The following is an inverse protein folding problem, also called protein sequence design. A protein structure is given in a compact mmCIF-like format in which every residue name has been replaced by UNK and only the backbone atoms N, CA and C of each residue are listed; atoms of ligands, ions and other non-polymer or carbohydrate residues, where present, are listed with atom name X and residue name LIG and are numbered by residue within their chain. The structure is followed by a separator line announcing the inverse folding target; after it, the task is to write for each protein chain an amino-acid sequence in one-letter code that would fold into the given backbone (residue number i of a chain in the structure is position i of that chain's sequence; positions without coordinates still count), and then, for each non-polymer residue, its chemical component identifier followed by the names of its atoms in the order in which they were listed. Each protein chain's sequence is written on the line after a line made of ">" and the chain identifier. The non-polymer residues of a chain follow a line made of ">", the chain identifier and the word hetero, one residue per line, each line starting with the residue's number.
data_IF_497058083124
#
_entry.id   IF_497058083124
#
_cell.length_a   1.000
_cell.length_b   1.000
_cell.length_c   1.000
_cell.angle_alpha   90.00
_cell.angle_beta   90.00
_cell.angle_gamma   90.00
#
_symmetry.space_group_name_H-M   'P 1'
#
loop_
_entity.id
_entity.type
_entity.pdbx_description
1 polymer ?
#
# COMPACT_ATOMS: atom_id res chain seq x y z
N UNK A 1 42.07 -63.18 51.12
CA UNK A 1 41.17 -62.09 51.73
C UNK A 1 41.54 -60.88 51.50
N UNK A 2 42.56 -60.33 51.02
CA UNK A 2 42.87 -59.25 50.94
C UNK A 2 42.88 -58.84 49.23
N UNK A 3 43.26 -60.24 48.63
CA UNK A 3 42.93 -59.41 47.05
C UNK A 3 41.58 -59.00 46.57
N UNK A 4 40.48 -59.50 47.50
CA UNK A 4 38.89 -59.50 46.87
C UNK A 4 38.63 -58.25 47.50
N UNK A 5 39.20 -57.86 48.56
CA UNK A 5 39.26 -56.37 49.04
C UNK A 5 39.81 -55.19 48.05
N UNK A 6 40.86 -55.53 47.30
CA UNK A 6 41.49 -54.47 46.33
C UNK A 6 40.74 -54.43 45.08
N UNK A 7 40.54 -56.17 44.70
CA UNK A 7 39.45 -56.33 43.33
C UNK A 7 38.17 -54.72 43.71
N UNK A 8 37.55 -55.08 44.66
CA UNK A 8 36.42 -54.75 45.49
C UNK A 8 36.46 -53.00 45.09
N UNK A 9 38.06 -52.39 45.71
CA UNK A 9 38.44 -50.96 45.82
C UNK A 9 38.64 -50.77 44.06
N UNK A 10 38.72 -51.51 43.77
CA UNK A 10 39.78 -50.92 42.09
C UNK A 10 37.94 -50.84 41.36
N UNK A 11 36.72 -52.18 41.78
CA UNK A 11 35.49 -52.08 41.06
C UNK A 11 34.76 -50.73 41.64
N UNK A 12 34.26 -50.26 42.92
CA UNK A 12 34.03 -49.37 43.31
C UNK A 12 34.53 -47.80 42.44
N UNK A 13 35.92 -47.76 42.45
CA UNK A 13 36.69 -47.12 41.80
C UNK A 13 36.39 -47.02 40.36
N UNK A 14 36.09 -47.65 39.78
CA UNK A 14 35.82 -48.49 38.15
C UNK A 14 34.19 -47.51 37.86
N UNK A 15 33.61 -47.86 38.72
CA UNK A 15 31.80 -47.58 38.84
C UNK A 15 31.57 -45.53 39.03
N UNK A 16 32.68 -45.49 40.16
CA UNK A 16 32.79 -44.28 40.26
C UNK A 16 33.08 -43.31 39.22
N UNK A 17 34.14 -43.81 38.19
CA UNK A 17 34.57 -43.22 36.81
C UNK A 17 33.20 -42.92 35.65
N UNK A 18 32.88 -44.46 35.88
CA UNK A 18 32.13 -44.74 34.77
C UNK A 18 30.78 -43.79 35.20
N UNK A 19 30.36 -43.45 36.56
CA UNK A 19 29.36 -42.81 37.29
C UNK A 19 29.56 -41.13 36.55
N UNK A 20 31.05 -40.74 37.29
CA UNK A 20 31.14 -39.62 36.60
C UNK A 20 31.33 -39.14 35.20
N UNK A 21 31.30 -40.32 34.31
CA UNK A 21 31.95 -40.12 32.76
C UNK A 21 30.05 -40.41 32.15
N UNK A 22 29.64 -41.26 32.41
CA UNK A 22 27.89 -41.20 32.43
C UNK A 22 27.33 -40.12 32.65
N UNK A 23 27.61 -38.73 33.76
CA UNK A 23 26.97 -37.87 33.76
C UNK A 23 27.92 -36.04 33.03
N UNK A 24 28.60 -36.44 32.62
CA UNK A 24 29.78 -35.56 31.87
C UNK A 24 29.00 -36.40 30.20
N UNK A 25 28.69 -37.05 29.80
CA UNK A 25 27.90 -37.16 28.85
C UNK A 25 26.79 -37.05 28.59
N UNK A 26 25.89 -37.23 30.04
CA UNK A 26 24.17 -36.89 29.83
C UNK A 26 24.20 -35.63 29.77
N UNK A 27 25.73 -34.44 30.47
CA UNK A 27 25.54 -33.20 30.48
C UNK A 27 25.92 -32.74 28.93
N UNK A 28 26.67 -33.09 28.02
CA UNK A 28 26.79 -33.16 26.31
C UNK A 28 25.74 -33.81 25.92
N UNK A 29 24.78 -33.85 26.74
CA UNK A 29 23.58 -34.65 25.54
C UNK A 29 22.40 -34.04 26.10
N UNK A 30 22.51 -32.55 27.36
CA UNK A 30 21.78 -31.18 27.18
C UNK A 30 21.69 -30.37 26.32
N UNK A 31 20.54 -30.25 25.67
CA UNK A 31 20.26 -30.07 24.21
C UNK A 31 20.84 -28.24 24.67
N UNK A 32 22.20 -28.25 23.66
CA UNK A 32 22.39 -27.12 23.59
C UNK A 32 21.39 -26.11 23.34
N UNK A 33 21.23 -24.91 24.45
CA UNK A 33 20.59 -23.63 24.66
C UNK A 33 20.67 -22.90 23.08
N UNK A 34 19.41 -23.09 22.68
CA UNK A 34 19.29 -22.54 21.40
C UNK A 34 19.64 -20.96 21.30
N UNK A 35 21.08 -20.88 21.21
CA UNK A 35 21.12 -19.42 21.38
C UNK A 35 20.07 -18.45 20.57
N UNK A 36 19.98 -17.46 20.93
CA UNK A 36 19.04 -16.43 21.06
C UNK A 36 19.22 -16.05 19.11
N UNK A 37 20.26 -15.99 18.81
CA UNK A 37 20.38 -15.58 17.14
C UNK A 37 19.55 -16.78 16.21
N UNK A 38 19.53 -18.21 17.09
CA UNK A 38 18.76 -18.82 16.04
C UNK A 38 17.70 -18.98 16.30
N UNK A 39 16.99 -18.79 17.56
CA UNK A 39 15.16 -18.46 17.70
C UNK A 39 15.15 -17.09 17.05
N UNK A 40 15.58 -16.00 16.75
CA UNK A 40 15.63 -15.15 15.85
C UNK A 40 15.59 -15.26 14.45
N UNK A 41 16.24 -16.30 13.57
CA UNK A 41 16.17 -16.97 12.24
C UNK A 41 14.94 -17.64 11.91
N UNK A 42 14.38 -18.57 13.37
CA UNK A 42 13.13 -19.59 13.40
C UNK A 42 11.93 -18.04 13.10
N UNK A 43 12.23 -17.08 14.06
CA UNK A 43 11.00 -16.06 13.45
C UNK A 43 10.80 -15.25 13.07
N UNK A 44 11.97 -14.84 12.33
CA UNK A 44 12.11 -14.36 10.82
C UNK A 44 11.61 -15.06 9.07
N UNK A 45 11.73 -16.03 9.51
CA UNK A 45 11.33 -17.45 9.04
C UNK A 45 9.65 -17.53 9.02
N UNK A 46 9.54 -18.09 9.97
CA UNK A 46 7.53 -17.37 10.31
C UNK A 46 7.50 -16.69 9.80
N UNK A 47 7.68 -15.41 10.34
CA UNK A 47 7.25 -14.16 9.61
C UNK A 47 7.40 -13.71 7.97
N UNK A 48 8.50 -14.69 7.45
CA UNK A 48 8.37 -14.80 5.82
C UNK A 48 7.37 -16.25 5.23
N UNK A 49 7.45 -16.78 5.75
CA UNK A 49 6.23 -17.86 5.24
C UNK A 49 5.22 -17.30 5.90
N UNK A 50 4.67 -16.42 6.90
CA UNK A 50 3.28 -15.70 6.73
C UNK A 50 3.22 -14.82 5.66
N UNK A 51 4.08 -14.20 5.61
CA UNK A 51 4.15 -13.03 4.23
C UNK A 51 3.86 -13.67 2.45
N UNK A 52 4.78 -14.84 2.75
CA UNK A 52 4.33 -15.71 1.23
C UNK A 52 3.54 -16.56 1.01
N UNK A 53 2.29 -16.67 2.34
CA UNK A 53 1.07 -17.16 2.41
C UNK A 53 0.13 -16.09 2.07
N UNK A 54 0.02 -15.15 2.22
CA UNK A 54 -0.34 -13.51 2.49
C UNK A 54 -0.22 -13.56 0.67
N UNK A 55 0.91 -13.28 0.29
CA UNK A 55 1.31 -13.43 -1.19
C UNK A 55 0.30 -14.04 -2.16
N UNK A 56 0.67 -16.03 -1.89
CA UNK A 56 0.26 -16.92 -2.59
C UNK A 56 -1.51 -16.54 -2.88
N UNK A 57 -2.30 -16.13 -1.33
CA UNK A 57 -3.86 -16.04 -1.80
C UNK A 57 -4.01 -14.57 -2.38
N UNK A 58 -3.71 -13.69 -1.99
CA UNK A 58 -3.43 -12.55 -3.23
C UNK A 58 -3.03 -12.79 -4.83
N UNK A 59 -1.81 -13.59 -4.82
CA UNK A 59 -1.98 -14.14 -6.24
C UNK A 59 -3.17 -14.88 -6.75
N UNK A 60 -3.57 -15.92 -6.09
CA UNK A 60 -4.81 -16.59 -6.36
C UNK A 60 -6.28 -15.48 -6.53
N UNK A 61 -6.60 -15.40 -5.63
CA UNK A 61 -7.77 -13.96 -5.70
C UNK A 61 -7.30 -12.72 -7.04
N UNK A 62 -6.26 -12.65 -7.36
CA UNK A 62 -5.98 -12.25 -8.86
C UNK A 62 -5.95 -12.81 -9.68
N UNK A 63 -5.86 -14.06 -9.67
CA UNK A 63 -6.03 -14.58 -11.14
C UNK A 63 -6.96 -15.54 -11.03
N UNK A 64 -8.06 -15.50 -10.23
CA UNK A 64 -9.94 -15.57 -9.91
C UNK A 64 -10.56 -14.51 -10.50
N UNK A 65 -10.05 -13.44 -10.25
CA UNK A 65 -10.34 -11.94 -10.71
C UNK A 65 -9.98 -11.70 -12.54
N UNK A 66 -8.79 -12.45 -12.65
CA UNK A 66 -8.60 -12.00 -14.35
C UNK A 66 -9.22 -12.95 -15.09
N UNK A 67 -9.32 -14.12 -14.52
CA UNK A 67 -10.45 -15.14 -14.90
C UNK A 67 -12.24 -15.47 -15.78
N UNK A 68 -12.30 -14.33 -14.39
CA UNK A 68 -13.68 -14.03 -14.51
C UNK A 68 -13.59 -12.86 -15.63
N UNK A 69 -12.91 -12.05 -15.60
CA UNK A 69 -12.56 -10.47 -16.74
C UNK A 69 -12.58 -11.20 -17.74
N UNK A 70 -11.69 -11.96 -18.14
CA UNK A 70 -11.26 -12.53 -19.25
C UNK A 70 -12.50 -13.46 -19.74
N UNK A 71 -13.60 -14.26 -18.80
CA UNK A 71 -14.89 -14.83 -19.35
C UNK A 71 -15.93 -13.18 -19.67
N UNK A 72 -16.43 -12.75 -18.95
CA UNK A 72 -16.89 -11.39 -19.21
C UNK A 72 -16.61 -10.73 -20.60
N UNK A 73 -15.11 -11.04 -20.55
CA UNK A 73 -14.85 -10.00 -22.23
C UNK A 73 -15.39 -10.91 -23.52
N UNK A 74 -14.63 -12.25 -23.35
CA UNK A 74 -15.00 -13.69 -24.04
C UNK A 74 -16.81 -13.41 -24.18
N UNK A 75 -17.35 -13.62 -23.52
CA UNK A 75 -19.08 -13.34 -23.54
C UNK A 75 -19.50 -12.14 -24.64
N UNK A 76 -18.98 -10.62 -24.15
CA UNK A 76 -19.26 -10.17 -24.82
C UNK A 76 -18.97 -9.69 -26.18
N UNK A 77 -17.34 -9.85 -26.65
CA UNK A 77 -17.20 -10.52 -28.01
C UNK A 77 -18.02 -11.13 -28.93
N UNK A 78 -18.58 -12.23 -28.34
CA UNK A 78 -19.32 -13.20 -28.82
C UNK A 78 -20.77 -13.09 -29.18
N UNK A 79 -21.39 -12.27 -27.76
CA UNK A 79 -22.47 -11.57 -27.75
C UNK A 79 -22.54 -10.27 -28.94
N UNK A 80 -21.60 -9.59 -29.54
CA UNK A 80 -20.76 -8.22 -30.48
C UNK A 80 -21.34 -9.27 -31.86
N UNK A 81 -19.99 -10.14 -31.76
CA UNK A 81 -20.01 -10.76 -33.11
C UNK A 81 -21.25 -11.68 -33.46
N UNK A 82 -22.34 -12.25 -32.41
CA UNK A 82 -23.75 -12.31 -32.87
C UNK A 82 -24.65 -11.45 -33.30
N UNK A 83 -24.73 -10.02 -32.44
CA UNK A 83 -25.30 -9.23 -33.04
C UNK A 83 -24.69 -8.45 -34.82
N UNK A 84 -23.35 -8.64 -34.91
CA UNK A 84 -22.79 -8.30 -35.85
C UNK A 84 -23.09 -9.44 -37.37
N UNK A 85 -23.42 -10.28 -36.74
CA UNK A 85 -24.26 -11.65 -37.88
C UNK A 85 -25.36 -11.60 -37.98
N UNK A 86 -26.51 -11.14 -36.50
CA UNK A 86 -27.58 -10.68 -36.66
C UNK A 86 -27.81 -9.63 -37.94
N UNK A 87 -27.63 -8.27 -37.64
CA UNK A 87 -26.93 -7.51 -38.33
C UNK A 87 -26.79 -7.51 -40.07
N UNK A 88 -26.08 -8.05 -40.27
CA UNK A 88 -25.60 -8.84 -41.64
C UNK A 88 -27.25 -9.74 -42.41
N UNK A 89 -27.89 -10.55 -41.47
CA UNK A 89 -29.03 -10.97 -42.12
C UNK A 89 -30.58 -10.40 -41.90
N UNK A 90 -30.76 -8.96 -41.20
CA UNK A 90 -31.78 -8.26 -41.26
C UNK A 90 -32.13 -7.00 -41.95
N UNK A 91 -32.90 -6.70 -42.27
CA UNK A 91 -33.18 -5.33 -43.49
C UNK A 91 -33.14 -3.79 -42.44
N UNK A 92 -32.38 -2.90 -42.72
CA UNK A 92 -32.13 -1.63 -42.52
C UNK A 92 -33.10 -1.24 -41.01
N UNK A 93 -34.26 -1.81 -41.05
CA UNK A 93 -35.66 -1.36 -40.03
C UNK A 93 -34.98 -2.13 -38.73
N UNK A 94 -34.64 -3.86 -39.13
CA UNK A 94 -34.22 -4.26 -37.95
C UNK A 94 -33.29 -4.33 -37.30
N UNK A 95 -32.38 -3.82 -38.22
CA UNK A 95 -30.82 -3.40 -37.83
C UNK A 95 -30.56 -1.93 -36.75
N UNK A 96 -31.48 -1.53 -37.20
CA UNK A 96 -31.62 0.00 -36.52
C UNK A 96 -32.12 -0.28 -35.05
N UNK A 97 -33.38 -0.80 -35.09
CA UNK A 97 -33.80 -1.53 -33.42
C UNK A 97 -33.35 -2.41 -32.98
N UNK A 98 -32.29 -3.21 -33.67
CA UNK A 98 -30.76 -4.00 -32.94
C UNK A 98 -30.22 -3.16 -32.09
N UNK A 99 -29.54 -2.35 -32.79
CA UNK A 99 -28.46 -1.41 -32.75
C UNK A 99 -28.81 -0.66 -31.01
N UNK A 100 -30.11 0.19 -30.85
CA UNK A 100 -30.76 0.42 -30.31
C UNK A 100 -31.19 -0.20 -28.70
N UNK A 101 -31.21 -1.62 -29.15
CA UNK A 101 -31.77 -2.06 -27.94
C UNK A 101 -30.57 -2.61 -27.43
N UNK A 102 -28.98 -3.10 -28.51
CA UNK A 102 -28.07 -3.25 -27.75
C UNK A 102 -27.32 -2.02 -27.30
N UNK A 103 -27.49 -1.30 -27.54
CA UNK A 103 -26.89 0.33 -26.83
C UNK A 103 -27.57 0.55 -25.62
N UNK A 104 -28.80 -0.01 -25.57
CA UNK A 104 -29.50 0.26 -24.03
C UNK A 104 -28.93 -1.38 -22.83
N UNK A 105 -29.02 -2.38 -23.98
CA UNK A 105 -28.36 -3.55 -22.82
C UNK A 105 -27.07 -3.31 -22.56
N UNK A 106 -25.87 -2.81 -23.45
CA UNK A 106 -24.25 -2.44 -23.26
C UNK A 106 -24.36 -0.90 -22.20
N UNK A 107 -25.51 -0.06 -22.58
CA UNK A 107 -25.34 1.17 -20.92
C UNK A 107 -25.88 0.31 -19.93
N UNK A 108 -26.95 -0.35 -19.63
CA UNK A 108 -27.37 -1.50 -18.21
C UNK A 108 -26.17 -2.14 -18.12
N UNK A 109 -25.30 -3.07 -18.77
CA UNK A 109 -24.35 -3.25 -18.36
C UNK A 109 -22.84 -2.94 -17.75
N UNK A 110 -22.65 -1.76 -18.55
CA UNK A 110 -21.78 -0.56 -18.05
C UNK A 110 -22.52 -0.05 -16.38
N UNK A 111 -23.55 0.21 -16.82
CA UNK A 111 -23.91 0.97 -15.61
C UNK A 111 -23.85 -0.55 -14.27
N UNK A 112 -24.22 -1.35 -14.15
CA UNK A 112 -23.84 -2.60 -13.63
C UNK A 112 -22.81 -2.98 -13.13
N UNK A 113 -21.97 -3.04 -14.25
CA UNK A 113 -20.13 -3.10 -13.68
C UNK A 113 -19.45 -1.92 -13.24
N UNK A 114 -20.23 -0.50 -13.09
CA UNK A 114 -19.66 0.51 -12.15
C UNK A 114 -20.44 0.49 -11.10
N UNK A 115 -21.11 -0.18 -10.90
CA UNK A 115 -22.02 -0.19 -9.48
C UNK A 115 -21.31 -1.41 -8.27
N UNK A 116 -20.89 -2.19 -9.34
CA UNK A 116 -20.31 -3.66 -8.53
C UNK A 116 -18.90 -3.23 -8.53
N UNK A 117 -18.09 -2.23 -8.87
CA UNK A 117 -16.63 -1.76 -9.34
C UNK A 117 -17.16 -1.20 -7.70
N UNK A 118 -18.15 0.37 -7.31
CA UNK A 118 -17.95 0.89 -6.35
C UNK A 118 -18.46 0.19 -5.04
N UNK A 119 -19.10 -1.49 -5.01
CA UNK A 119 -19.43 -2.20 -3.92
C UNK A 119 -17.51 -2.91 -3.72
N UNK A 120 -17.06 -2.78 -5.65
CA UNK A 120 -15.81 -3.23 -4.32
C UNK A 120 -14.92 -2.34 -3.75
N UNK A 121 -14.79 -1.55 -4.02
CA UNK A 121 -14.08 -0.20 -3.45
C UNK A 121 -14.97 -0.04 -2.59
N UNK A 122 -15.91 0.36 -1.62
CA UNK A 122 -16.20 0.36 -0.37
C UNK A 122 -15.85 -0.80 0.60
N UNK A 123 -16.40 -1.95 -0.34
CA UNK A 123 -15.23 -2.88 0.38
C UNK A 123 -13.78 -2.78 0.57
N UNK A 124 -13.00 -2.81 -0.24
CA UNK A 124 -11.87 -2.75 -0.17
C UNK A 124 -11.83 -1.40 0.89
N UNK A 125 -12.16 0.09 1.16
CA UNK A 125 -11.72 0.74 2.30
C UNK A 125 -12.00 0.83 3.32
N UNK A 126 -13.70 -0.23 3.84
CA UNK A 126 -13.91 -1.12 5.01
C UNK A 126 -12.75 -1.93 5.55
N UNK A 127 -12.24 -2.85 4.19
CA UNK A 127 -10.95 -3.49 4.49
C UNK A 127 -9.61 -2.87 5.36
N UNK A 128 -9.60 -2.13 4.72
CA UNK A 128 -8.05 -0.81 5.13
C UNK A 128 -8.93 -0.69 6.55
N UNK A 129 -9.58 0.21 6.52
CA UNK A 129 -10.19 0.65 7.70
C UNK A 129 -9.80 -0.48 9.03
N UNK A 130 -10.15 -1.77 8.93
CA UNK A 130 -10.60 -3.20 9.62
C UNK A 130 -8.82 -3.55 9.54
N UNK A 131 -7.78 -3.23 8.92
CA UNK A 131 -6.76 -3.83 8.63
C UNK A 131 -6.01 -2.89 9.67
N UNK A 132 -6.11 -1.39 9.73
CA UNK A 132 -5.39 -0.67 10.72
C UNK A 132 -5.99 -0.72 12.13
N UNK A 133 -7.35 -1.00 12.27
CA UNK A 133 -7.68 -1.33 13.62
C UNK A 133 -6.85 -2.68 14.19
N UNK A 134 -6.60 -3.81 13.59
CA UNK A 134 -5.89 -4.65 13.25
C UNK A 134 -4.47 -4.62 14.42
N UNK A 135 -3.72 -3.62 13.38
CA UNK A 135 -2.33 -3.06 13.52
C UNK A 135 -2.15 -2.08 14.93
N UNK A 136 -3.59 -1.34 14.93
CA UNK A 136 -3.46 -0.38 16.17
C UNK A 136 -3.52 -1.65 17.49
N UNK A 137 -4.05 -2.64 17.39
CA UNK A 137 -4.23 -3.69 18.16
C UNK A 137 -3.21 -4.21 18.53
N UNK A 138 -1.86 -4.95 17.63
CA UNK A 138 -0.97 -5.06 17.34
C UNK A 138 0.55 -4.30 18.00
N UNK A 139 0.02 -3.13 18.41
CA UNK A 139 1.13 -2.18 18.68
C UNK A 139 1.63 -2.57 20.20
N UNK A 140 2.22 -3.63 20.26
CA UNK A 140 2.98 -3.74 21.67
C UNK A 140 4.51 -4.15 21.30
N UNK A 141 5.30 -2.84 21.93
CA UNK A 141 7.18 -3.16 21.68
C UNK A 141 7.26 -2.28 20.82
N UNK A 142 8.04 -0.93 20.84
CA UNK A 142 8.85 -0.38 20.59
C UNK A 142 10.34 -1.14 20.42
N UNK A 143 10.68 -1.66 19.01
CA UNK A 143 12.30 -2.12 18.99
C UNK A 143 12.67 -0.45 17.99
N UNK A 144 13.63 0.28 19.46
CA UNK A 144 15.01 1.39 18.61
C UNK A 144 15.65 1.26 17.21
N UNK A 145 14.96 1.03 16.32
CA UNK A 145 16.14 1.56 14.97
C UNK A 145 14.88 2.62 14.05
N UNK A 146 15.52 3.65 13.76
CA UNK A 146 14.72 4.48 12.68
C UNK A 146 14.08 5.38 13.36
N UNK A 147 13.87 6.50 13.60
CA UNK A 147 12.59 7.45 13.96
C UNK A 147 12.40 8.71 12.69
N UNK A 148 13.43 8.45 12.15
CA UNK A 148 13.74 9.32 11.03
C UNK A 148 12.92 8.80 9.40
N UNK A 149 13.45 7.22 9.50
CA UNK A 149 13.22 6.61 8.29
C UNK A 149 11.22 6.29 8.76
N UNK A 150 11.14 5.82 9.92
CA UNK A 150 9.67 5.62 10.16
C UNK A 150 9.03 6.92 9.57
N UNK A 151 9.22 8.20 9.96
CA UNK A 151 8.34 9.49 10.13
C UNK A 151 8.46 9.85 8.28
N UNK A 152 9.57 9.27 7.77
CA UNK A 152 9.28 9.75 6.25
C UNK A 152 8.18 9.16 5.72
N UNK A 153 8.16 7.43 6.09
CA UNK A 153 7.30 6.04 5.68
C UNK A 153 5.95 6.73 6.16
N UNK A 154 5.99 6.90 7.31
CA UNK A 154 4.51 7.72 7.50
C UNK A 154 4.19 8.60 6.49
N UNK A 155 4.73 9.58 6.35
CA UNK A 155 4.52 10.70 5.55
C UNK A 155 3.96 10.24 4.15
N UNK A 156 4.75 9.36 3.60
CA UNK A 156 4.43 8.49 2.27
C UNK A 156 3.35 8.38 2.54
N UNK A 157 3.01 7.52 3.61
CA UNK A 157 1.48 6.91 3.63
C UNK A 157 0.18 7.76 4.16
N UNK A 158 0.54 8.48 4.28
CA UNK A 158 -0.28 9.93 4.59
C UNK A 158 -0.72 10.40 2.77
N UNK A 159 0.26 10.42 2.30
CA UNK A 159 0.06 11.18 1.08
C UNK A 159 -0.76 10.36 -0.11
N UNK A 160 -0.14 8.87 0.26
CA UNK A 160 -0.66 8.06 -0.40
C UNK A 160 -2.08 7.74 -0.47
N UNK A 161 -2.25 7.59 0.91
CA UNK A 161 -3.87 8.01 1.77
C UNK A 161 -4.91 9.01 0.84
N UNK A 162 -3.81 10.06 0.46
CA UNK A 162 -4.60 11.33 0.01
C UNK A 162 -4.72 11.33 -1.26
N UNK A 163 -3.93 11.09 -1.77
CA UNK A 163 -4.06 10.45 -3.24
C UNK A 163 -4.99 9.81 -3.99
N UNK A 164 -5.31 8.74 -2.76
CA UNK A 164 -6.13 7.75 -2.90
C UNK A 164 -8.01 8.67 -3.20
N UNK A 165 -7.96 9.37 -1.97
CA UNK A 165 -9.00 10.04 -1.87
C UNK A 165 -9.44 10.52 -2.79
N UNK A 166 -8.54 11.50 -3.36
CA UNK A 166 -8.81 11.94 -4.77
C UNK A 166 -8.67 11.43 -5.83
N UNK A 167 -8.18 10.31 -6.68
CA UNK A 167 -8.57 8.85 -7.49
C UNK A 167 -10.07 9.09 -7.92
N UNK A 168 -10.25 8.86 -5.98
CA UNK A 168 -11.95 8.47 -5.85
C UNK A 168 -13.15 9.37 -6.60
N UNK A 169 -12.52 10.57 -5.95
CA UNK A 169 -13.25 12.18 -6.06
C UNK A 169 -13.10 12.08 -7.67
N UNK A 170 -11.96 11.98 -8.03
CA UNK A 170 -11.72 11.94 -9.68
C UNK A 170 -12.62 11.30 -10.69
N UNK A 171 -12.49 9.88 -10.07
CA UNK A 171 -13.50 9.00 -10.77
C UNK A 171 -14.57 9.16 -10.81
N UNK A 172 -15.65 9.82 -9.31
CA UNK A 172 -17.34 10.06 -9.27
C UNK A 172 -17.55 10.84 -10.37
N UNK A 173 -16.72 12.16 -10.03
CA UNK A 173 -16.51 13.34 -11.05
C UNK A 173 -16.58 12.86 -12.53
N UNK A 174 -15.55 11.86 -12.79
CA UNK A 174 -15.90 11.81 -14.66
C UNK A 174 -17.03 10.99 -14.79
N UNK A 175 -17.77 10.29 -13.63
CA UNK A 175 -18.93 9.30 -14.05
C UNK A 175 -20.21 10.50 -14.05
N UNK A 176 -20.15 11.60 -12.97
CA UNK A 176 -21.02 12.42 -13.67
C UNK A 176 -20.59 13.05 -14.73
N UNK A 177 -19.53 13.91 -15.05
CA UNK A 177 -19.41 14.47 -16.03
C UNK A 177 -20.18 13.63 -18.17
N UNK A 178 -20.27 12.09 -17.99
CA UNK A 178 -20.61 11.50 -18.79
C UNK A 178 -22.28 11.05 -18.61
N UNK A 179 -22.65 10.68 -17.42
CA UNK A 179 -24.09 11.42 -17.48
C UNK A 179 -24.88 12.48 -17.47
N UNK A 180 -24.03 13.84 -17.52
CA UNK A 180 -24.04 14.98 -17.82
C UNK A 180 -24.23 14.87 -19.41
N UNK A 181 -23.38 14.36 -19.50
CA UNK A 181 -22.98 14.76 -21.83
C UNK A 181 -24.07 13.53 -22.19
N UNK A 182 -24.41 12.19 -21.28
CA UNK A 182 -25.34 11.11 -21.81
C UNK A 182 -26.90 11.88 -22.01
N UNK A 183 -27.04 12.81 -20.74
CA UNK A 183 -28.29 13.40 -21.06
C UNK A 183 -28.21 14.13 -22.17
N UNK A 184 -27.86 15.00 -22.45
CA UNK A 184 -27.39 16.44 -23.89
C UNK A 184 -27.78 15.24 -25.05
N UNK A 185 -26.91 13.73 -24.93
CA UNK A 185 -26.87 13.11 -26.11
C UNK A 185 -28.19 12.43 -26.65
N UNK A 186 -29.23 12.50 -25.46
CA UNK A 186 -30.47 12.03 -25.51
C UNK A 186 -31.10 12.87 -25.48
N UNK A 187 -30.98 14.10 -25.49
CA UNK A 187 -32.14 15.34 -25.40
C UNK A 187 -32.07 15.44 -27.37
N UNK A 188 -30.94 15.50 -27.74
CA UNK A 188 -30.39 15.71 -29.38
C UNK A 188 -31.16 14.62 -30.16
N UNK A 189 -30.88 13.44 -29.77
CA UNK A 189 -31.21 12.20 -30.50
C UNK A 189 -32.97 12.03 -30.44
N UNK A 190 -33.58 12.33 -29.64
CA UNK A 190 -34.90 12.40 -29.02
C UNK A 190 -35.62 13.59 -30.14
N UNK A 191 -34.52 14.65 -30.46
CA UNK A 191 -35.27 15.52 -31.43
C UNK A 191 -35.85 16.71 -30.24
N UNK A 192 -35.63 16.49 -29.28
CA UNK A 192 -35.86 17.62 -27.80
C UNK A 192 -35.09 19.01 -28.50
N UNK A 193 -35.69 20.19 -27.96
CA UNK A 193 -34.77 21.21 -27.51
C UNK A 193 -33.76 21.14 -26.68
N UNK A 194 -32.68 21.27 -26.55
CA UNK A 194 -31.59 21.09 -25.52
C UNK A 194 -31.89 22.48 -24.65
N UNK A 195 -32.36 22.04 -23.16
CA UNK A 195 -32.09 22.87 -22.33
C UNK A 195 -31.30 23.60 -21.40
N UNK A 196 -31.61 24.77 -21.39
CA UNK A 196 -29.99 25.32 -20.88
C UNK A 196 -29.54 25.01 -19.56
N UNK A 197 -30.13 24.56 -19.18
CA UNK A 197 -30.17 23.77 -17.54
C UNK A 197 -29.23 22.61 -17.40
N UNK A 198 -29.28 21.97 -18.40
CA UNK A 198 -28.90 20.46 -18.94
C UNK A 198 -27.31 20.89 -19.04
N UNK A 199 -27.31 22.38 -20.17
CA UNK A 199 -25.71 22.41 -20.88
C UNK A 199 -25.68 23.40 -19.83
N UNK A 200 -26.09 23.99 -18.43
CA UNK A 200 -25.15 24.52 -17.36
C UNK A 200 -24.85 23.01 -16.52
N UNK A 201 -25.27 22.47 -16.46
CA UNK A 201 -25.07 21.08 -15.65
C UNK A 201 -23.77 20.29 -16.08
N UNK A 202 -23.61 20.06 -17.30
CA UNK A 202 -22.91 19.25 -17.75
C UNK A 202 -21.92 20.27 -17.99
N UNK A 203 -21.54 21.43 -17.88
CA UNK A 203 -20.64 22.85 -18.09
C UNK A 203 -20.07 22.40 -16.68
N UNK A 204 -20.78 22.60 -15.60
CA UNK A 204 -20.49 22.45 -14.23
C UNK A 204 -19.72 20.87 -14.03
N UNK A 205 -19.94 20.03 -14.48
CA UNK A 205 -19.45 18.82 -13.95
C UNK A 205 -18.13 18.38 -15.06
N UNK A 206 -17.65 19.27 -16.19
CA UNK A 206 -16.53 19.50 -16.90
C UNK A 206 -15.48 20.46 -15.51
N UNK A 207 -16.00 21.42 -15.75
CA UNK A 207 -15.60 22.36 -14.42
C UNK A 207 -14.45 21.33 -12.93
N UNK A 208 -16.11 20.82 -12.50
CA UNK A 208 -15.98 19.75 -11.58
C UNK A 208 -14.46 18.79 -12.20
N UNK A 209 -15.02 18.11 -12.65
CA UNK A 209 -13.94 16.91 -13.55
C UNK A 209 -12.10 17.63 -13.58
N UNK A 210 -12.43 18.94 -14.30
CA UNK A 210 -10.69 19.65 -14.11
C UNK A 210 -10.24 20.25 -12.92
N UNK A 211 -11.48 20.30 -11.96
CA UNK A 211 -10.72 20.59 -10.28
C UNK A 211 -10.00 19.43 -9.87
N UNK A 212 -10.83 18.72 -9.87
CA UNK A 212 -10.87 16.79 -9.50
C UNK A 212 -9.14 16.21 -10.14
N UNK A 213 -9.02 16.49 -10.79
CA UNK A 213 -7.88 16.34 -12.02
C UNK A 213 -6.74 17.12 -11.66
N UNK A 214 -6.75 18.40 -11.10
CA UNK A 214 -5.73 19.24 -10.90
C UNK A 214 -5.50 19.00 -9.95
N UNK A 215 -6.15 18.76 -8.36
CA UNK A 215 -6.04 18.19 -7.29
C UNK A 215 -5.19 16.92 -7.15
N UNK A 216 -5.99 15.81 -8.09
CA UNK A 216 -4.99 15.09 -7.90
C UNK A 216 -3.53 14.94 -8.49
N UNK A 217 -2.96 15.64 -9.36
CA UNK A 217 -1.82 16.07 -10.17
C UNK A 217 -0.89 16.70 -8.98
N UNK A 218 -1.60 17.34 -8.40
CA UNK A 218 -0.91 18.30 -6.99
C UNK A 218 -0.70 17.34 -6.10
N UNK A 219 -1.16 15.93 -5.41
CA UNK A 219 -1.15 15.12 -4.31
C UNK A 219 -0.22 14.30 -5.18
N UNK A 220 -0.05 13.86 -6.64
CA UNK A 220 1.00 13.03 -7.16
C UNK A 220 2.03 13.47 -7.33
N UNK A 221 2.15 14.86 -7.94
CA UNK A 221 3.61 15.63 -7.97
C UNK A 221 4.09 15.70 -6.28
N UNK A 222 2.95 16.19 -5.43
CA UNK A 222 3.63 16.08 -4.11
C UNK A 222 4.51 15.13 -3.37
N UNK A 223 3.80 13.91 -3.95
CA UNK A 223 4.54 12.29 -3.57
C UNK A 223 5.57 11.97 -3.86
N UNK A 224 5.63 12.05 -5.59
CA UNK A 224 7.00 12.17 -6.63
C UNK A 224 8.13 13.03 -5.74
N UNK A 225 7.90 14.30 -5.40
CA UNK A 225 8.68 15.17 -4.98
C UNK A 225 9.02 15.14 -3.47
N UNK A 226 8.23 14.07 -2.66
CA UNK A 226 9.00 13.07 -1.15
C UNK A 226 9.38 11.98 -1.49
N UNK A 227 9.42 10.97 -2.41
CA UNK A 227 10.25 10.39 -2.74
C UNK A 227 11.57 10.54 -2.97
N UNK A 228 11.70 11.72 -4.23
CA UNK A 228 12.96 12.28 -5.07
C UNK A 228 13.80 13.12 -3.97
N UNK A 229 12.62 13.65 -2.35
CA UNK A 229 13.85 14.14 -1.78
C UNK A 229 15.11 13.61 -1.28
N UNK A 230 14.82 12.43 -0.21
CA UNK A 230 15.79 11.60 -0.21
C UNK A 230 16.93 11.43 -1.04
N UNK A 231 16.60 11.06 -2.25
CA UNK A 231 17.97 10.60 -3.07
C UNK A 231 18.42 11.95 -3.72
N UNK A 232 18.17 13.47 -3.71
CA UNK A 232 18.21 14.64 -3.66
C UNK A 232 19.13 15.07 -2.41
N UNK A 233 19.05 15.16 -1.33
CA UNK A 233 19.56 15.24 -0.04
C UNK A 233 20.62 14.25 0.57
N UNK A 234 20.47 13.00 0.25
CA UNK A 234 21.11 11.94 0.70
C UNK A 234 22.88 12.27 -0.49
N UNK A 235 22.21 12.92 -1.86
CA UNK A 235 23.58 13.10 -2.67
C UNK A 235 24.03 14.29 -2.11
N UNK A 236 23.53 15.03 -1.60
CA UNK A 236 24.00 16.38 -0.67
C UNK A 236 24.91 15.88 0.74
N UNK A 237 24.32 14.97 1.20
CA UNK A 237 25.32 14.57 2.61
C UNK A 237 26.37 14.05 2.37
N UNK A 238 26.85 13.22 1.57
CA UNK A 238 28.13 12.60 0.75
C UNK A 238 29.36 14.20 0.07
N UNK A 239 28.34 15.02 -0.11
CA UNK A 239 29.22 16.09 -1.06
C UNK A 239 29.56 17.68 0.76
N UNK A 240 28.72 17.14 1.62
CA UNK A 240 28.92 18.50 2.90
C UNK A 240 30.31 18.05 3.83
N UNK A 241 30.74 16.56 3.78
CA UNK A 241 31.78 16.14 4.66
C UNK A 241 33.21 16.64 4.42
N UNK A 242 33.40 17.44 3.53
CA UNK A 242 34.72 18.27 3.13
C UNK A 242 35.23 19.91 3.27
N UNK A 243 33.92 20.51 4.33
CA UNK A 243 34.36 21.66 4.39
C UNK A 243 34.05 22.23 5.97
N UNK A 244 34.84 21.46 6.84
CA UNK A 244 35.12 21.91 8.58
C UNK A 244 36.61 22.43 8.17
N UNK A 245 36.59 23.85 8.24
CA UNK A 245 37.82 24.83 8.99
C UNK A 245 37.67 24.71 10.74
N UNK A 246 38.81 24.29 11.34
CA UNK A 246 39.45 24.00 12.53
C UNK A 246 38.95 25.55 13.25
N UNK A 247 38.41 25.12 14.82
CA UNK A 247 38.41 26.37 15.81
C UNK A 247 39.97 26.61 16.10
N UNK A 248 39.92 28.11 15.76
CA UNK A 248 41.49 28.35 16.87
C UNK A 248 41.01 29.69 17.69
N UNK A 249 40.65 29.12 19.53
CA UNK A 249 40.40 30.47 19.93
C UNK A 249 41.49 30.47 20.99
N UNK A 250 42.33 31.62 21.58
CA UNK A 250 42.15 31.61 22.96
C UNK A 250 42.04 32.67 23.47
N UNK A 251 41.05 32.80 24.96
CA UNK A 251 40.55 33.67 25.68
C UNK A 251 41.35 34.88 26.16
N UNK A 252 40.49 35.46 27.38
CA UNK A 252 40.85 36.70 28.44
C UNK A 252 39.83 37.92 27.24
N UNK A 253 39.62 38.96 27.92
CA UNK A 253 39.32 38.76 29.64
C UNK A 253 37.95 39.93 29.92
N UNK A 254 37.30 39.84 30.98
CA UNK A 254 36.20 40.07 31.55
C UNK A 254 36.03 41.03 32.49
N UNK A 255 34.65 41.90 32.47
CA UNK A 255 34.22 43.07 33.32
C UNK A 255 34.40 44.34 32.87
N UNK A 256 34.01 45.63 32.85
CA UNK A 256 32.61 45.87 33.55
C UNK A 256 32.13 47.05 33.16
N UNK A 257 30.56 47.20 33.73
CA UNK A 257 30.20 48.19 34.15
C UNK A 257 29.73 49.62 33.38
N UNK A 258 28.61 50.55 32.78
CA UNK A 258 28.17 51.52 33.27
C UNK A 258 27.39 51.65 31.84
N UNK A 259 25.76 51.50 32.66
CA UNK A 259 24.59 52.88 32.71
C UNK A 259 24.89 53.99 31.97
N UNK A 260 23.32 53.79 31.39
CA UNK A 260 22.65 54.99 32.04
C UNK A 260 23.06 56.72 31.52
N UNK A 261 22.23 57.66 30.96
CA UNK A 261 22.04 59.00 30.79
C UNK A 261 22.43 59.55 29.02
N UNK A 262 21.74 59.77 27.85
CA UNK A 262 20.58 60.54 28.26
C UNK A 262 21.30 62.14 27.38
N UNK A 263 20.13 62.44 26.69
CA UNK A 263 20.58 63.75 25.79
C UNK A 263 21.53 63.96 24.62
N UNK A 264 21.71 64.81 23.45
CA UNK A 264 20.66 65.75 23.32
C UNK A 264 21.27 66.27 21.57
N UNK A 265 20.71 66.93 21.08
CA UNK A 265 20.55 67.59 19.74
C UNK A 265 20.00 66.56 18.60
#
# INVERSE_FOLDING_TARGET
>A
MSDISELEGRLSSALERIARGVDAMQAVVAEPDEGDDVQALRRALENEALVTAQMEERVRALTARQDELEEELTAEKEARAAAETASETAGEAAVEAALSKAAEEHSQALMAAEARAEAAETAAAAAADKLEELQEAEAEAPTETDAAETAAVAENRALLDELAKRLRRLRQMVRRERGANQQLRDQVEKGEMVELSTVTQALQADLATLTALREAEITETALILAELRPLVQGGVAEVVEVAAPAEDTPEEEVMTEAREEAGDV
#
